data_IF_573218263808
#
_entry.id   IF_573218263808
#
_cell.length_a   1.000
_cell.length_b   1.000
_cell.length_c   1.000
_cell.angle_alpha   90.00
_cell.angle_beta   90.00
_cell.angle_gamma   90.00
#
_symmetry.space_group_name_H-M   'P 1'
#
loop_
_entity.id
_entity.type
_entity.pdbx_description
1 polymer ?
#
# COMPACT_ATOMS: atom_id res chain seq x y z
N UNK A 1 29.68 15.70 6.88
CA UNK A 1 28.99 15.34 8.09
C UNK A 1 27.71 15.67 8.86
N UNK A 2 27.47 16.85 8.78
CA UNK A 2 26.36 17.70 9.54
C UNK A 2 25.31 17.35 8.40
N UNK A 3 24.95 17.70 7.32
CA UNK A 3 23.63 17.14 6.77
C UNK A 3 23.59 16.33 6.28
N UNK A 4 24.60 14.87 5.51
CA UNK A 4 24.01 13.22 5.88
C UNK A 4 23.67 12.96 7.25
N UNK A 5 23.94 13.53 8.57
CA UNK A 5 23.30 13.25 9.68
C UNK A 5 21.87 13.31 9.60
N UNK A 6 21.52 14.69 9.15
CA UNK A 6 20.37 15.33 9.37
C UNK A 6 19.53 14.77 8.63
N UNK A 7 19.76 14.10 7.42
CA UNK A 7 18.75 13.62 6.76
C UNK A 7 18.44 12.49 6.89
N UNK A 8 19.61 11.14 7.43
CA UNK A 8 19.91 10.45 8.25
C UNK A 8 18.74 10.26 9.68
N UNK A 9 18.85 11.41 10.51
CA UNK A 9 17.70 11.38 11.40
C UNK A 9 16.00 12.07 10.94
N UNK A 10 15.96 12.66 9.85
CA UNK A 10 14.68 12.87 9.49
C UNK A 10 14.53 11.67 8.85
N UNK A 11 14.68 10.70 8.19
CA UNK A 11 14.46 9.46 7.41
C UNK A 11 14.15 8.77 8.68
N UNK A 12 14.84 8.69 9.69
CA UNK A 12 15.11 7.65 10.89
C UNK A 12 13.67 7.77 11.67
N UNK A 13 13.46 9.24 11.88
CA UNK A 13 12.49 9.60 12.27
C UNK A 13 11.06 9.67 11.90
N UNK A 14 10.92 9.93 10.10
CA UNK A 14 9.96 9.50 9.14
C UNK A 14 9.72 7.84 9.07
N UNK A 15 10.38 7.03 9.48
CA UNK A 15 9.89 5.48 9.47
C UNK A 15 9.56 5.10 10.56
N UNK A 16 9.98 5.72 11.68
CA UNK A 16 9.95 5.78 12.95
C UNK A 16 8.59 6.12 13.23
N UNK A 17 7.83 7.36 13.29
CA UNK A 17 6.77 8.31 12.97
C UNK A 17 5.33 6.59 12.18
N UNK A 18 5.98 6.41 10.94
CA UNK A 18 5.33 5.53 9.86
C UNK A 18 4.66 4.33 10.48
N UNK A 19 5.86 4.03 11.36
CA UNK A 19 5.65 2.64 11.85
C UNK A 19 4.76 2.57 13.30
N UNK A 20 5.16 3.71 14.01
CA UNK A 20 4.43 4.30 15.05
C UNK A 20 2.57 4.37 14.74
N UNK A 21 2.31 5.21 13.44
CA UNK A 21 0.78 4.87 13.32
C UNK A 21 0.71 3.83 12.64
N UNK A 22 1.02 2.70 12.24
CA UNK A 22 0.75 1.34 11.57
C UNK A 22 0.28 0.42 13.49
N UNK A 23 1.15 1.08 13.98
CA UNK A 23 0.57 -0.22 15.66
C UNK A 23 -0.28 1.02 16.30
N UNK A 24 -0.83 2.06 15.94
CA UNK A 24 -2.03 2.78 16.35
C UNK A 24 -3.10 2.43 15.75
N UNK A 25 -2.81 2.13 14.30
CA UNK A 25 -3.76 1.78 13.36
C UNK A 25 -4.63 0.39 14.19
N UNK A 26 -3.64 -0.39 14.32
CA UNK A 26 -3.90 -2.41 14.61
C UNK A 26 -5.23 -1.94 16.02
N UNK A 27 -4.51 -1.11 16.57
CA UNK A 27 -4.95 -0.54 18.19
C UNK A 27 -6.42 -0.08 17.76
N UNK A 28 -6.32 0.52 17.08
CA UNK A 28 -7.55 1.52 16.43
C UNK A 28 -8.71 0.21 16.21
N UNK A 29 -8.55 -0.76 15.25
CA UNK A 29 -8.88 -1.67 14.91
C UNK A 29 -9.15 -2.30 15.87
N UNK A 30 -8.69 -2.85 16.76
CA UNK A 30 -8.83 -3.73 17.97
C UNK A 30 -9.49 -3.34 18.62
N UNK A 31 -9.74 -2.11 18.82
CA UNK A 31 -10.26 -1.74 20.05
C UNK A 31 -11.78 -1.24 19.19
N UNK A 32 -12.09 -1.01 18.40
CA UNK A 32 -13.03 -0.61 17.92
C UNK A 32 -14.18 -2.38 17.25
N UNK A 33 -13.64 -3.22 16.35
CA UNK A 33 -13.86 -4.25 16.25
C UNK A 33 -13.89 -5.71 16.83
N UNK A 34 -12.99 -5.38 17.99
CA UNK A 34 -12.55 -6.44 18.95
C UNK A 34 -11.54 -7.37 17.88
N UNK A 35 -11.27 -8.98 18.99
CA UNK A 35 -11.46 -9.74 18.20
C UNK A 35 -12.15 -11.06 17.70
N UNK A 36 -12.23 -10.28 16.63
CA UNK A 36 -13.52 -11.55 16.08
C UNK A 36 -13.44 -11.75 14.36
N UNK A 37 -14.31 -12.15 13.69
CA UNK A 37 -13.87 -12.02 12.04
C UNK A 37 -13.88 -11.19 11.76
N UNK A 38 -14.80 -10.50 11.91
CA UNK A 38 -14.43 -8.33 11.69
C UNK A 38 -12.92 -7.95 11.61
N UNK A 39 -12.76 -8.58 12.39
CA UNK A 39 -11.08 -7.85 12.60
C UNK A 39 -10.42 -8.39 11.37
N UNK A 40 -10.28 -9.78 11.84
CA UNK A 40 -9.55 -10.46 10.88
C UNK A 40 -10.06 -10.40 9.34
N UNK A 41 -10.79 -10.11 9.31
CA UNK A 41 -11.04 -9.63 7.93
C UNK A 41 -10.76 -8.39 7.32
N UNK A 42 -10.86 -7.28 8.35
CA UNK A 42 -10.35 -5.86 8.00
C UNK A 42 -8.64 -5.97 7.80
N UNK A 43 -7.83 -6.69 8.90
CA UNK A 43 -6.97 -7.06 8.56
C UNK A 43 -6.08 -7.79 7.09
N UNK A 44 -7.35 -9.01 6.57
CA UNK A 44 -7.11 -9.32 5.72
C UNK A 44 -6.99 -8.52 4.24
N UNK A 45 -7.97 -7.08 4.64
CA UNK A 45 -8.12 -6.27 3.54
C UNK A 45 -7.28 -5.50 3.09
N UNK A 46 -6.61 -5.32 4.71
CA UNK A 46 -5.24 -3.97 4.20
C UNK A 46 -4.36 -4.85 3.99
N UNK A 47 -3.64 -6.24 4.28
CA UNK A 47 -2.78 -6.37 4.54
C UNK A 47 -2.58 -7.46 2.53
N UNK A 48 -3.58 -7.64 2.11
CA UNK A 48 -3.76 -8.58 0.67
C UNK A 48 -2.68 -8.02 -0.01
N UNK A 49 -3.26 -6.72 -0.42
CA UNK A 49 -2.36 -5.68 -1.36
C UNK A 49 -1.27 -5.76 -1.26
N UNK A 50 -0.35 -5.18 0.01
CA UNK A 50 0.59 -5.09 0.52
C UNK A 50 1.41 -6.10 0.31
N UNK A 51 1.39 -7.28 1.07
CA UNK A 51 1.61 -8.76 0.35
C UNK A 51 2.63 -8.59 -1.38
N UNK A 52 1.36 -8.84 -1.91
CA UNK A 52 1.81 -8.87 -3.71
C UNK A 52 2.30 -7.78 -4.12
N UNK A 53 2.28 -6.32 -3.34
CA UNK A 53 3.67 -5.28 -3.80
C UNK A 53 4.57 -5.87 -2.90
N UNK A 54 5.09 -6.39 -2.19
CA UNK A 54 6.60 -6.89 -1.54
C UNK A 54 6.98 -7.58 -1.97
N UNK A 55 6.31 -8.95 -2.98
CA UNK A 55 6.33 -9.94 -3.25
C UNK A 55 6.98 -9.32 -4.44
N UNK A 56 6.52 -8.63 -4.90
CA UNK A 56 6.92 -8.10 -6.66
C UNK A 56 7.86 -6.93 -6.75
N UNK A 57 8.33 -5.97 -5.52
CA UNK A 57 8.65 -4.41 -5.42
C UNK A 57 9.54 -4.96 -4.30
N UNK A 58 9.30 -5.70 -3.56
CA UNK A 58 9.96 -5.58 -2.22
C UNK A 58 11.17 -6.47 -2.20
N UNK A 59 11.59 -7.20 -3.23
CA UNK A 59 12.77 -8.33 -3.27
C UNK A 59 13.56 -7.32 -4.69
N UNK A 60 13.24 -8.25 -5.95
CA UNK A 60 14.07 -8.58 -7.07
C UNK A 60 14.16 -7.23 -7.55
N UNK A 61 12.56 -6.64 -7.95
CA UNK A 61 12.30 -5.13 -8.75
C UNK A 61 13.36 -3.89 -8.17
N UNK A 62 13.59 -3.57 -6.98
CA UNK A 62 13.54 -2.60 -6.33
C UNK A 62 15.43 -2.12 -6.11
N UNK A 63 15.61 -3.12 -6.06
CA UNK A 63 17.15 -4.27 -6.09
C UNK A 63 17.66 -3.73 -7.47
N UNK A 64 16.82 -4.12 -8.78
CA UNK A 64 17.47 -3.90 -10.01
C UNK A 64 17.28 -2.43 -10.26
N UNK A 65 16.52 -2.18 -10.22
CA UNK A 65 15.58 -0.45 -10.70
C UNK A 65 16.73 0.39 -10.31
N UNK A 66 16.98 0.24 -8.95
CA UNK A 66 17.78 1.38 -8.22
C UNK A 66 19.06 1.60 -9.21
N UNK A 67 19.78 0.86 -9.26
CA UNK A 67 20.99 0.93 -10.10
C UNK A 67 21.01 1.25 -11.32
N UNK A 68 20.12 0.72 -12.43
CA UNK A 68 19.45 1.05 -13.71
C UNK A 68 19.59 2.44 -14.23
N UNK A 69 18.41 3.28 -12.67
CA UNK A 69 18.15 4.61 -13.17
C UNK A 69 19.70 4.97 -12.53
N UNK A 70 19.99 4.71 -12.15
CA UNK A 70 21.51 5.75 -11.56
C UNK A 70 22.35 5.70 -12.91
N UNK A 71 22.63 4.43 -13.73
CA UNK A 71 23.56 4.73 -14.90
C UNK A 71 23.31 5.68 -16.16
N UNK A 72 21.72 5.49 -16.11
CA UNK A 72 21.08 6.43 -17.00
C UNK A 72 21.10 7.95 -17.67
N UNK A 73 21.13 8.64 -18.16
CA UNK A 73 20.84 10.22 -17.61
C UNK A 73 19.43 10.39 -17.13
N UNK A 74 19.20 11.62 -17.55
CA UNK A 74 18.17 12.19 -16.97
C UNK A 74 16.63 12.06 -17.76
N UNK A 75 16.73 12.06 -19.16
CA UNK A 75 15.76 11.77 -20.16
C UNK A 75 15.65 10.09 -20.52
N UNK A 76 16.54 9.60 -19.98
CA UNK A 76 15.97 8.14 -20.54
C UNK A 76 15.82 7.10 -18.83
N UNK A 77 16.17 8.14 -17.70
CA UNK A 77 16.00 7.70 -16.75
C UNK A 77 14.35 7.76 -16.21
N UNK A 78 14.24 9.02 -16.88
CA UNK A 78 12.53 9.62 -16.64
C UNK A 78 11.34 8.30 -17.24
N UNK A 79 11.87 8.35 -19.22
CA UNK A 79 11.28 7.34 -19.39
C UNK A 79 11.15 5.72 -19.12
N UNK A 80 12.32 5.54 -18.84
CA UNK A 80 12.25 4.13 -18.18
C UNK A 80 11.06 4.25 -16.86
N UNK A 81 11.51 5.10 -16.04
CA UNK A 81 10.18 5.52 -14.75
C UNK A 81 8.91 5.07 -15.08
N UNK A 82 8.88 5.83 -16.47
CA UNK A 82 7.59 5.76 -16.74
C UNK A 82 6.71 4.93 -17.25
N UNK A 83 7.71 3.97 -18.10
CA UNK A 83 7.42 2.63 -19.16
C UNK A 83 7.36 1.74 -17.55
N UNK A 84 8.01 1.60 -16.55
CA UNK A 84 8.15 0.68 -15.50
C UNK A 84 6.73 1.13 -14.67
N UNK A 85 6.28 2.39 -14.13
CA UNK A 85 5.19 2.79 -13.32
C UNK A 85 4.15 2.47 -14.05
N UNK A 86 4.09 2.44 -15.27
CA UNK A 86 3.08 2.06 -16.68
C UNK A 86 2.56 0.47 -16.38
N UNK A 87 3.88 -0.25 -16.42
CA UNK A 87 3.95 -1.56 -16.36
C UNK A 87 3.14 -2.24 -15.19
N UNK A 88 3.76 -2.14 -14.36
CA UNK A 88 3.52 -1.93 -12.73
C UNK A 88 1.77 -1.79 -12.29
N UNK A 89 1.62 -0.53 -12.78
CA UNK A 89 0.02 0.13 -12.67
C UNK A 89 -0.63 -1.22 -13.77
N UNK A 90 -0.97 -1.21 -14.68
CA UNK A 90 -1.32 -2.40 -15.64
C UNK A 90 -1.62 -3.76 -15.76
N UNK A 91 -0.11 -4.02 -14.79
CA UNK A 91 -0.06 -5.77 -13.92
C UNK A 91 -1.19 -5.51 -12.50
N UNK A 92 -0.79 -4.23 -11.90
CA UNK A 92 -1.70 -4.53 -10.75
C UNK A 92 -3.05 -4.18 -11.07
N UNK A 93 -3.47 -3.78 -12.31
CA UNK A 93 -5.27 -4.02 -12.90
C UNK A 93 -5.23 -4.96 -13.27
N UNK A 94 -4.53 -5.70 -13.87
CA UNK A 94 -4.89 -7.51 -14.47
C UNK A 94 -4.85 -8.17 -13.58
N UNK A 95 -4.08 -7.68 -12.09
CA UNK A 95 -4.36 -8.91 -11.40
C UNK A 95 -5.52 -8.32 -10.12
N UNK A 96 -5.60 -7.51 -10.07
CA UNK A 96 -7.04 -6.61 -9.45
C UNK A 96 -8.17 -7.31 -9.87
N UNK A 97 -8.40 -6.91 -11.62
CA UNK A 97 -9.71 -7.79 -12.39
C UNK A 97 -9.54 -9.31 -12.37
N UNK A 98 -8.85 -9.93 -12.71
CA UNK A 98 -8.52 -11.55 -12.65
C UNK A 98 -8.83 -11.60 -11.12
N UNK A 99 -8.81 -11.39 -10.36
CA UNK A 99 -8.94 -11.53 -8.52
C UNK A 99 -10.62 -11.51 -8.30
N UNK A 100 -11.17 -10.83 -9.28
CA UNK A 100 -12.79 -10.87 -9.35
C UNK A 100 -13.74 -12.35 -8.92
N UNK A 101 -13.19 -12.89 -10.40
CA UNK A 101 -14.02 -14.25 -10.32
C UNK A 101 -13.55 -15.45 -9.04
N UNK A 102 -11.76 -15.18 -8.84
CA UNK A 102 -11.66 -16.04 -7.67
C UNK A 102 -11.26 -15.50 -6.36
N UNK A 103 -12.32 -14.25 -5.73
CA UNK A 103 -12.42 -13.94 -5.08
C UNK A 103 -12.34 -14.74 -3.69
N UNK A 104 -13.61 -15.55 -3.53
CA UNK A 104 -14.37 -16.43 -2.35
C UNK A 104 -12.71 -17.34 -2.26
N UNK A 105 -12.39 -18.14 -3.34
CA UNK A 105 -11.05 -19.17 -2.91
C UNK A 105 -9.82 -18.66 -2.87
N UNK A 106 -9.76 -17.17 -3.27
CA UNK A 106 -8.66 -16.02 -2.54
C UNK A 106 -8.78 -16.28 -1.00
N UNK A 107 -9.58 -15.48 -0.67
CA UNK A 107 -10.21 -15.30 1.27
C UNK A 107 -9.99 -16.82 1.62
N UNK A 108 -10.34 -17.72 1.00
CA UNK A 108 -10.53 -18.84 1.75
C UNK A 108 -9.11 -19.59 1.79
N UNK A 109 -8.38 -19.23 0.51
CA UNK A 109 -6.69 -19.54 0.17
C UNK A 109 -5.90 -18.39 1.59
N UNK A 110 -6.19 -17.48 2.12
CA UNK A 110 -5.28 -16.61 2.84
C UNK A 110 -5.77 -16.36 4.19
N UNK A 111 -7.05 -16.73 4.47
CA UNK A 111 -7.62 -16.31 5.42
C UNK A 111 -8.48 -17.97 6.13
N UNK A 112 -7.64 -18.66 6.33
CA UNK A 112 -7.87 -20.19 6.85
C UNK A 112 -8.92 -20.25 8.26
N UNK A 113 -9.97 -21.04 7.99
CA UNK A 113 -10.98 -20.82 8.83
C UNK A 113 -11.95 -19.92 9.22
N UNK A 114 -12.02 -18.51 8.26
CA UNK A 114 -13.32 -17.99 8.14
C UNK A 114 -14.41 -18.91 7.53
N UNK A 115 -15.24 -18.24 7.87
CA UNK A 115 -16.41 -19.04 7.87
C UNK A 115 -17.23 -19.03 6.34
N UNK A 116 -17.71 -20.02 5.43
CA UNK A 116 -17.74 -20.38 4.46
C UNK A 116 -18.93 -18.90 4.24
N UNK A 117 -20.21 -18.31 5.02
CA UNK A 117 -21.28 -17.79 4.84
C UNK A 117 -20.96 -16.49 4.83
N UNK A 118 -19.76 -16.09 5.91
CA UNK A 118 -18.60 -14.80 5.82
C UNK A 118 -18.26 -14.38 4.93
N UNK A 119 -17.80 -15.51 3.88
CA UNK A 119 -17.02 -14.85 2.90
C UNK A 119 -17.98 -14.54 1.91
N UNK A 120 -19.23 -15.34 1.44
CA UNK A 120 -19.88 -15.37 0.58
C UNK A 120 -20.78 -13.62 1.13
N UNK A 121 -20.68 -13.33 2.00
CA UNK A 121 -21.60 -12.10 2.17
C UNK A 121 -20.56 -10.86 2.04
N UNK A 122 -19.36 -11.02 2.36
CA UNK A 122 -18.66 -9.99 1.69
C UNK A 122 -17.21 -9.63 1.67
N UNK A 123 -17.54 -11.10 0.50
CA UNK A 123 -15.92 -11.26 -0.94
C UNK A 123 -15.65 -9.76 -1.65
N UNK A 124 -16.91 -8.99 -2.05
CA UNK A 124 -16.79 -7.94 -2.98
C UNK A 124 -16.08 -6.67 -2.32
N UNK A 125 -16.02 -6.59 -0.79
CA UNK A 125 -15.16 -5.95 -0.50
C UNK A 125 -13.96 -6.31 -0.11
N UNK A 126 -13.65 -7.55 -0.04
CA UNK A 126 -12.13 -7.81 -0.52
C UNK A 126 -11.96 -7.64 -1.88
N UNK A 127 -12.81 -7.61 -2.87
CA UNK A 127 -11.86 -6.83 -4.23
C UNK A 127 -12.13 -5.74 -4.55
N UNK A 128 -13.23 -4.58 -4.07
CA UNK A 128 -12.50 -3.43 -3.72
C UNK A 128 -11.51 -3.18 -2.81
N UNK A 129 -11.09 -3.75 -2.03
CA UNK A 129 -9.47 -3.27 -1.46
C UNK A 129 -8.54 -3.64 -2.17
N UNK A 130 -8.42 -4.84 -3.51
CA UNK A 130 -7.38 -4.95 -4.35
C UNK A 130 -7.42 -3.78 -5.82
N UNK A 131 -8.81 -2.99 -5.37
CA UNK A 131 -8.79 -2.05 -6.89
C UNK A 131 -7.51 -0.64 -6.06
N UNK A 132 -6.77 -1.25 -5.06
CA UNK A 132 -5.35 -0.39 -3.60
C UNK A 132 -3.92 -0.87 -4.93
N UNK A 133 -4.10 -1.96 -5.67
CA UNK A 133 -2.97 -2.64 -6.71
C UNK A 133 -2.42 -2.31 -7.30
N UNK A 134 -3.08 -1.51 -8.28
CA UNK A 134 -2.44 -0.96 -9.48
C UNK A 134 -1.52 0.52 -9.01
N UNK A 135 -2.06 1.48 -8.21
CA UNK A 135 -1.69 2.59 -7.35
C UNK A 135 -0.75 2.31 -6.35
N UNK A 136 0.09 1.04 -5.16
CA UNK A 136 0.61 0.65 -4.57
C UNK A 136 1.87 0.04 -5.49
N UNK A 137 1.51 -0.95 -6.82
CA UNK A 137 2.86 -1.00 -7.47
C UNK A 137 3.30 -0.03 -8.52
N UNK A 138 2.61 1.20 -9.03
CA UNK A 138 2.80 2.57 -9.32
C UNK A 138 3.80 3.09 -8.62
N UNK A 139 3.71 2.94 -6.67
CA UNK A 139 4.05 3.44 -5.92
C UNK A 139 5.47 2.87 -5.67
N UNK A 140 5.52 1.35 -5.66
CA UNK A 140 6.71 0.70 -5.90
C UNK A 140 7.88 1.18 -6.94
N UNK A 141 7.29 1.71 -7.68
CA UNK A 141 8.11 2.27 -9.17
C UNK A 141 8.56 3.92 -8.61
N UNK A 142 8.00 4.41 -8.28
CA UNK A 142 8.07 5.61 -8.01
C UNK A 142 9.57 5.62 -6.44
N UNK A 143 8.95 4.97 -5.77
CA UNK A 143 9.59 4.93 -4.66
C UNK A 143 11.09 4.54 -5.43
N UNK A 144 11.34 3.66 -6.19
CA UNK A 144 12.90 2.84 -6.45
C UNK A 144 13.53 4.33 -7.48
N UNK A 145 12.68 5.09 -8.30
CA UNK A 145 13.28 6.16 -8.71
C UNK A 145 13.83 7.16 -7.59
N UNK A 146 13.05 7.62 -6.67
CA UNK A 146 13.40 9.06 -5.82
C UNK A 146 14.23 8.34 -5.03
N UNK A 147 14.44 6.95 -4.82
CA UNK A 147 15.33 6.48 -4.00
C UNK A 147 16.56 6.87 -4.79
N UNK A 148 16.54 6.39 -6.56
CA UNK A 148 17.75 6.85 -6.91
C UNK A 148 18.43 7.81 -7.01
N UNK A 149 17.78 8.92 -7.06
CA UNK A 149 17.76 10.39 -6.62
C UNK A 149 18.17 10.83 -5.56
N UNK A 150 18.10 10.00 -4.22
CA UNK A 150 18.57 10.12 -2.84
C UNK A 150 17.47 11.02 -2.44
N UNK A 151 16.31 11.04 -2.83
CA UNK A 151 14.73 11.91 -2.51
C UNK A 151 14.41 10.80 -1.25
N UNK A 152 15.03 10.63 0.36
CA UNK A 152 14.60 10.04 1.03
C UNK A 152 13.56 10.16 1.86
N UNK A 153 13.38 11.70 2.11
CA UNK A 153 12.10 12.24 3.14
C UNK A 153 10.46 11.85 2.60
N UNK A 154 10.41 11.98 1.44
CA UNK A 154 9.09 11.43 0.92
C UNK A 154 8.42 9.96 0.82
N UNK A 155 9.95 9.01 0.39
CA UNK A 155 9.86 7.84 0.64
C UNK A 155 9.83 7.38 2.40
N UNK A 156 10.49 8.19 2.97
CA UNK A 156 9.93 7.72 4.68
C UNK A 156 8.50 8.46 5.06
N UNK A 157 7.82 9.16 4.81
CA UNK A 157 6.64 9.62 5.36
C UNK A 157 5.83 8.76 4.16
N UNK A 158 5.81 7.94 3.20
CA UNK A 158 4.94 6.95 2.82
C UNK A 158 3.78 6.45 3.43
N UNK A 159 4.66 5.65 4.74
CA UNK A 159 3.98 4.57 5.61
C UNK A 159 2.82 5.35 6.32
N UNK A 160 3.37 6.90 6.49
CA UNK A 160 2.84 7.31 7.58
C UNK A 160 1.22 8.06 6.74
N UNK A 161 1.14 8.31 5.82
CA UNK A 161 -0.29 8.54 4.70
C UNK A 161 -0.87 7.42 5.09
N UNK A 162 -0.62 6.40 4.99
CA UNK A 162 -1.36 4.94 4.24
C UNK A 162 -2.10 5.16 5.89
N UNK A 163 -1.32 4.83 6.83
CA UNK A 163 -1.75 4.42 8.06
C UNK A 163 -2.82 5.18 8.84
N UNK A 164 -2.29 7.24 8.27
CA UNK A 164 -3.48 8.30 8.80
C UNK A 164 -4.79 8.02 8.16
N UNK A 165 -4.51 7.64 6.87
CA UNK A 165 -5.98 7.64 5.89
C UNK A 165 -6.85 6.41 6.47
N UNK A 166 -5.81 5.29 6.63
CA UNK A 166 -6.70 4.03 7.12
C UNK A 166 -6.91 4.51 8.08
N UNK A 167 -6.49 4.80 9.24
CA UNK A 167 -7.44 5.47 10.88
C UNK A 167 -8.54 6.02 10.73
N UNK A 168 -8.74 7.25 9.97
CA UNK A 168 -9.62 7.93 9.49
C UNK A 168 -10.98 7.29 9.20
N UNK A 169 -11.13 6.37 7.97
CA UNK A 169 -11.85 5.03 7.47
C UNK A 169 -12.20 4.56 8.58
N UNK A 170 -11.00 3.65 9.27
CA UNK A 170 -11.76 2.97 10.37
C UNK A 170 -12.38 3.70 11.24
N UNK A 171 -12.18 4.38 11.53
CA UNK A 171 -12.73 5.42 12.72
C UNK A 171 -14.44 6.04 12.15
N UNK A 172 -14.08 6.25 10.62
CA UNK A 172 -15.62 6.94 10.12
C UNK A 172 -16.23 5.10 10.13
N UNK A 173 -16.06 3.95 9.84
CA UNK A 173 -16.52 2.63 9.85
C UNK A 173 -17.23 2.35 11.02
N UNK A 174 -16.74 2.21 12.35
CA UNK A 174 -16.79 2.47 13.38
C UNK A 174 -17.98 3.52 13.78
N UNK A 175 -17.86 4.79 13.55
CA UNK A 175 -19.38 5.19 13.39
C UNK A 175 -20.67 5.31 13.02
N UNK A 176 -20.50 5.22 11.47
CA UNK A 176 -21.76 4.97 10.40
C UNK A 176 -22.20 3.53 10.48
N UNK A 177 -21.22 2.48 10.87
CA UNK A 177 -22.14 1.05 10.79
C UNK A 177 -22.04 0.41 9.61
N UNK A 178 -21.33 0.85 8.87
CA UNK A 178 -20.94 0.77 6.91
C UNK A 178 -20.64 -0.43 6.48
N UNK A 179 -20.54 -1.50 7.49
CA UNK A 179 -19.82 -2.59 6.51
C UNK A 179 -18.57 -2.41 6.65
N UNK A 180 -17.45 -3.12 5.72
CA UNK A 180 -16.66 -3.06 5.27
C UNK A 180 -16.09 -2.16 3.80
N UNK A 181 -17.35 -1.34 3.41
CA UNK A 181 -17.15 -0.63 2.82
C UNK A 181 -15.88 0.64 2.29
N UNK A 182 -16.11 1.33 3.62
CA UNK A 182 -15.60 2.63 3.64
C UNK A 182 -13.91 2.19 4.35
N UNK A 183 -13.80 1.15 4.62
CA UNK A 183 -11.94 0.64 5.02
C UNK A 183 -11.69 0.59 3.74
N UNK A 184 -12.18 -0.49 2.84
CA UNK A 184 -11.87 -0.58 1.31
C UNK A 184 -11.64 0.69 0.20
N UNK A 185 -12.43 1.67 0.62
CA UNK A 185 -12.54 2.78 -0.18
C UNK A 185 -11.01 3.95 0.64
N UNK A 186 -11.06 3.62 2.15
CA UNK A 186 -10.11 4.13 2.57
C UNK A 186 -8.81 3.19 2.45
N UNK A 187 -8.42 2.21 2.06
CA UNK A 187 -7.55 1.75 1.36
C UNK A 187 -7.04 1.94 -0.05
N UNK A 188 -8.26 1.73 -1.25
CA UNK A 188 -7.50 2.89 -2.06
C UNK A 188 -7.44 4.13 -2.28
N UNK A 189 -7.97 5.01 -1.41
CA UNK A 189 -7.31 6.43 -1.34
C UNK A 189 -6.13 6.71 -0.60
N UNK A 190 -5.64 6.04 0.57
CA UNK A 190 -4.71 5.62 0.79
C UNK A 190 -3.58 5.04 -0.22
N UNK A 191 -3.33 4.58 -0.96
CA UNK A 191 -2.80 4.27 -1.72
C UNK A 191 -2.34 5.25 -2.78
N UNK A 192 -3.62 5.66 -3.62
CA UNK A 192 -3.71 6.87 -4.54
C UNK A 192 -3.09 8.27 -4.05
N UNK A 193 -3.44 8.26 -2.79
CA UNK A 193 -2.47 9.86 -2.08
C UNK A 193 -1.44 9.45 -1.82
N UNK A 194 -1.00 7.98 -1.52
CA UNK A 194 0.41 7.91 -1.18
C UNK A 194 1.14 7.62 -2.81
N UNK A 195 0.52 7.10 -3.64
CA UNK A 195 1.25 7.57 -5.41
C UNK A 195 1.31 9.01 -5.68
N UNK A 196 0.17 9.62 -5.68
CA UNK A 196 0.50 10.80 -6.20
C UNK A 196 1.56 11.53 -5.11
N UNK A 197 1.62 11.89 -4.17
CA UNK A 197 2.75 12.32 -3.29
C UNK A 197 4.31 11.79 -3.51
N UNK A 198 3.90 10.97 -4.16
CA UNK A 198 5.88 10.39 -5.13
C UNK A 198 5.98 11.41 -6.27
N UNK A 199 4.76 11.07 -7.27
CA UNK A 199 4.43 11.85 -8.58
C UNK A 199 4.80 13.54 -8.36
N UNK A 200 4.22 13.94 -7.15
CA UNK A 200 4.32 15.39 -7.46
C UNK A 200 5.95 15.72 -6.21
N UNK A 201 6.30 14.64 -5.66
CA UNK A 201 7.87 14.89 -5.53
C UNK A 201 8.70 14.61 -6.78
N UNK A 202 8.62 13.88 -7.87
CA UNK A 202 9.32 13.39 -9.04
C UNK A 202 9.41 15.03 -9.60
N UNK A 203 7.89 15.20 -10.34
CA UNK A 203 7.44 16.49 -11.23
C UNK A 203 6.87 15.98 -12.67
#
# INVERSE_FOLDING_TARGET
>A
MKKIFLSALIVSLGLFIGRFSGFLREIIIANNFGATENSDFIVLLLTTPDFLVNLLMGGAMSMALVPEFKKLNEEDSQLLYKQVTSVMFLFGLTVCLLSYPLRSDLISFLALGMNETFIETNQDYFFFSLIALPFSLATGASLAYLNSKERFTITSLSTLIVNLTIIVFVCLTAFLDSGFILISIGLVLASLMRWLSQVLAIG
#
